data_IF_183144142019
#
_entry.id   IF_183144142019
#
_cell.length_a   1.000
_cell.length_b   1.000
_cell.length_c   1.000
_cell.angle_alpha   90.00
_cell.angle_beta   90.00
_cell.angle_gamma   90.00
#
_symmetry.space_group_name_H-M   'P 1'
#
loop_
_entity.id
_entity.type
_entity.pdbx_description
1 polymer ?
#
# COMPACT_ATOMS: atom_id res chain seq x y z
N UNK A 1 -18.15 25.02 -8.04
CA UNK A 1 -17.56 24.54 -7.46
C UNK A 1 -16.63 23.37 -6.95
N UNK A 2 -15.41 22.72 -6.89
CA UNK A 2 -14.61 21.62 -7.12
C UNK A 2 -15.00 20.58 -7.24
N UNK A 3 -14.32 19.49 -7.67
CA UNK A 3 -15.30 18.35 -7.58
C UNK A 3 -14.42 17.91 -6.50
N UNK A 4 -14.77 16.54 -6.25
CA UNK A 4 -14.26 15.72 -4.80
C UNK A 4 -13.08 14.97 -5.95
N UNK A 5 -12.00 14.61 -5.40
CA UNK A 5 -11.17 13.51 -6.29
C UNK A 5 -11.78 12.44 -5.86
N UNK A 6 -11.35 11.80 -7.08
CA UNK A 6 -11.74 10.04 -6.89
C UNK A 6 -10.78 9.02 -5.81
N UNK A 7 -9.89 9.35 -5.30
CA UNK A 7 -9.33 8.96 -3.81
C UNK A 7 -9.14 9.23 -3.15
N UNK A 8 -10.32 10.03 -2.50
CA UNK A 8 -10.56 10.74 -0.93
C UNK A 8 -10.84 9.93 -0.76
N UNK A 9 -11.93 8.96 -0.60
CA UNK A 9 -12.63 8.03 0.47
C UNK A 9 -11.59 6.91 0.86
N UNK A 10 -10.08 7.02 0.15
CA UNK A 10 -8.99 5.73 0.37
C UNK A 10 -8.15 6.49 0.71
N UNK A 11 -7.91 7.71 0.90
CA UNK A 11 -6.45 8.67 1.31
C UNK A 11 -6.08 8.00 2.35
N UNK A 12 -6.89 7.97 3.54
CA UNK A 12 -6.61 8.05 5.25
C UNK A 12 -6.30 6.05 5.12
N UNK A 13 -6.87 5.28 4.33
CA UNK A 13 -6.70 4.00 4.64
C UNK A 13 -4.82 3.47 3.79
N UNK A 14 -4.72 3.90 2.49
CA UNK A 14 -3.79 4.12 1.69
C UNK A 14 -2.50 4.41 3.05
N UNK A 15 -3.18 5.57 3.94
CA UNK A 15 -1.68 6.49 4.58
C UNK A 15 -1.78 5.17 5.94
N UNK A 16 -2.84 4.68 6.45
CA UNK A 16 -3.00 3.61 7.86
C UNK A 16 -2.07 2.50 7.33
N UNK A 17 -2.11 2.07 5.75
CA UNK A 17 -1.38 1.03 5.06
C UNK A 17 0.09 1.49 5.25
N UNK A 18 0.65 2.39 4.70
CA UNK A 18 1.82 2.54 4.12
C UNK A 18 2.39 2.68 5.82
N UNK A 19 1.72 3.31 6.84
CA UNK A 19 2.59 3.83 8.51
C UNK A 19 2.59 1.78 9.08
N UNK A 20 1.56 0.99 9.17
CA UNK A 20 1.51 -0.14 9.27
C UNK A 20 2.70 -1.08 8.49
N UNK A 21 3.00 -1.08 6.72
CA UNK A 21 4.07 -1.82 6.69
C UNK A 21 5.46 -0.97 7.11
N UNK A 22 5.54 0.12 7.49
CA UNK A 22 7.17 0.59 7.98
C UNK A 22 7.17 0.31 8.89
N UNK A 23 6.01 0.53 9.99
CA UNK A 23 6.64 -0.17 11.18
C UNK A 23 6.42 -1.41 11.52
N UNK A 24 6.06 -2.63 10.61
CA UNK A 24 6.28 -3.73 10.92
C UNK A 24 8.11 -3.82 9.75
N UNK A 25 8.35 -3.16 8.90
CA UNK A 25 9.56 -3.48 8.61
C UNK A 25 10.55 -2.88 9.82
N UNK A 26 10.38 -1.87 10.23
CA UNK A 26 11.47 -1.35 11.34
C UNK A 26 11.54 -2.89 12.64
N UNK A 27 10.02 -3.19 12.86
CA UNK A 27 10.04 -4.15 13.81
C UNK A 27 10.74 -5.39 13.66
N UNK A 28 10.37 -5.94 12.36
CA UNK A 28 11.41 -6.75 11.64
C UNK A 28 12.74 -6.80 12.10
N UNK A 29 13.25 -5.50 11.61
CA UNK A 29 15.00 -5.22 11.65
C UNK A 29 15.35 -5.15 13.16
N UNK A 30 14.43 -4.27 14.13
CA UNK A 30 14.72 -4.73 15.56
C UNK A 30 14.33 -6.06 16.29
N UNK A 31 13.98 -7.32 15.56
CA UNK A 31 13.95 -8.31 16.27
C UNK A 31 14.95 -8.99 15.47
N UNK A 32 15.60 -8.59 14.20
CA UNK A 32 16.99 -9.23 13.89
C UNK A 32 17.99 -8.85 14.66
N UNK A 33 17.92 -7.77 15.41
CA UNK A 33 19.22 -7.13 16.42
C UNK A 33 18.88 -7.81 17.48
N UNK A 34 17.68 -8.73 18.23
CA UNK A 34 17.78 -8.99 19.55
C UNK A 34 18.75 -10.03 19.55
N UNK A 35 19.85 -10.16 20.42
CA UNK A 35 20.90 -10.72 21.18
C UNK A 35 20.18 -11.50 22.19
N UNK A 36 21.01 -12.43 22.66
CA UNK A 36 20.99 -13.88 24.08
C UNK A 36 21.60 -12.68 25.27
N UNK A 37 20.83 -12.30 26.21
CA UNK A 37 21.12 -12.19 27.68
C UNK A 37 22.10 -13.09 28.58
N UNK A 38 22.75 -13.02 29.01
CA UNK A 38 23.33 -14.21 30.13
C UNK A 38 23.25 -13.65 31.30
N UNK A 39 22.07 -14.57 32.06
CA UNK A 39 22.37 -13.72 33.08
C UNK A 39 23.50 -14.62 33.90
N UNK A 40 24.86 -14.15 34.88
CA UNK A 40 25.43 -14.55 35.85
C UNK A 40 24.58 -15.21 37.09
N UNK A 41 24.22 -16.12 37.35
CA UNK A 41 23.88 -16.93 38.73
C UNK A 41 24.96 -17.01 39.58
N UNK A 42 26.02 -17.30 39.72
CA UNK A 42 27.43 -17.39 40.30
C UNK A 42 28.46 -16.95 40.32
N UNK A 43 28.98 -16.65 41.53
CA UNK A 43 30.21 -15.20 41.85
C UNK A 43 31.30 -16.28 41.48
N UNK A 44 31.28 -17.60 40.64
CA UNK A 44 32.69 -18.58 40.79
C UNK A 44 33.35 -17.71 39.22
N UNK A 45 34.13 -17.34 39.18
CA UNK A 45 35.29 -16.56 38.65
C UNK A 45 35.76 -17.78 37.02
N UNK A 46 35.28 -18.96 37.55
CA UNK A 46 35.73 -20.17 36.48
C UNK A 46 34.25 -20.43 35.43
N UNK A 47 33.30 -19.48 35.52
CA UNK A 47 32.18 -20.31 34.21
C UNK A 47 31.47 -18.93 33.48
N UNK A 48 33.01 -18.14 33.32
CA UNK A 48 32.85 -17.46 31.84
C UNK A 48 32.63 -17.97 30.87
N UNK A 49 31.08 -18.59 30.11
CA UNK A 49 31.10 -18.21 28.67
C UNK A 49 31.55 -17.52 28.46
N UNK A 50 31.57 -16.34 28.85
CA UNK A 50 32.05 -14.94 28.05
C UNK A 50 33.42 -14.91 27.89
N UNK A 51 34.66 -15.76 28.20
CA UNK A 51 35.74 -15.90 28.38
C UNK A 51 35.99 -17.03 26.59
N UNK A 52 35.20 -17.57 26.33
CA UNK A 52 35.19 -18.40 25.18
C UNK A 52 34.37 -16.99 24.24
N UNK A 53 34.04 -16.19 24.09
CA UNK A 53 33.74 -15.03 23.14
C UNK A 53 34.63 -14.35 22.85
N UNK A 54 35.05 -13.64 21.53
CA UNK A 54 36.31 -12.78 21.17
C UNK A 54 35.83 -11.38 21.68
N UNK A 55 36.67 -10.84 22.40
CA UNK A 55 36.37 -9.82 23.27
C UNK A 55 35.75 -8.64 22.21
N UNK A 56 35.57 -8.99 21.14
CA UNK A 56 35.46 -7.61 19.95
C UNK A 56 34.27 -7.86 19.46
N UNK A 57 33.30 -8.87 20.15
CA UNK A 57 32.01 -9.08 20.37
C UNK A 57 31.22 -8.78 21.73
N UNK A 58 31.89 -8.70 22.87
CA UNK A 58 31.57 -8.84 24.03
C UNK A 58 31.38 -6.91 24.48
N UNK A 59 30.29 -6.83 24.71
CA UNK A 59 29.09 -5.52 25.67
C UNK A 59 29.03 -5.06 26.73
N UNK A 60 30.16 -4.84 27.65
CA UNK A 60 30.62 -4.46 28.59
C UNK A 60 29.13 -3.93 29.26
N UNK A 61 28.48 -3.98 30.46
CA UNK A 61 27.36 -3.63 31.23
C UNK A 61 27.81 -2.49 32.31
N UNK A 62 28.69 -2.24 32.40
CA UNK A 62 29.22 -1.63 33.31
C UNK A 62 29.17 0.15 33.01
N UNK A 63 29.82 0.06 31.61
CA UNK A 63 29.69 1.56 30.89
C UNK A 63 27.99 2.31 30.85
N UNK A 64 27.85 2.88 31.53
CA UNK A 64 25.86 3.88 31.69
C UNK A 64 25.82 4.32 30.62
N UNK A 65 26.81 4.05 29.13
CA UNK A 65 26.70 5.21 28.10
C UNK A 65 26.61 3.83 27.07
N UNK A 66 25.03 4.06 26.35
CA UNK A 66 24.48 3.74 25.19
C UNK A 66 25.18 2.08 24.90
N UNK A 67 24.37 1.35 25.30
CA UNK A 67 24.24 -0.23 24.49
C UNK A 67 23.98 0.77 22.87
N UNK A 68 24.76 0.33 22.25
CA UNK A 68 25.04 0.37 20.43
C UNK A 68 24.64 -1.36 20.16
N UNK A 69 23.01 -1.37 19.78
CA UNK A 69 22.51 -2.79 19.17
C UNK A 69 23.06 -2.70 17.94
N UNK A 70 23.78 -3.31 17.83
CA UNK A 70 24.23 -4.09 16.54
C UNK A 70 23.38 -6.28 16.41
N UNK A 71 23.77 -6.54 15.47
CA UNK A 71 23.07 -7.91 14.82
C UNK A 71 24.05 -8.79 15.68
N UNK A 72 23.45 -9.72 16.16
CA UNK A 72 24.23 -10.80 16.90
C UNK A 72 25.32 -10.18 18.42
N UNK A 73 24.71 -9.16 18.59
CA UNK A 73 25.30 -8.52 20.09
C UNK A 73 25.07 -9.62 21.26
N UNK A 74 26.08 -9.66 21.70
CA UNK A 74 25.79 -10.93 23.05
C UNK A 74 26.05 -9.64 24.47
N UNK A 75 24.69 -9.59 25.06
CA UNK A 75 25.28 -8.53 26.73
C UNK A 75 25.42 -9.42 27.66
N UNK A 76 26.53 -9.10 28.39
CA UNK A 76 26.42 -9.48 29.79
C UNK A 76 25.67 -8.38 31.27
N UNK A 77 24.92 -9.27 31.72
CA UNK A 77 23.82 -9.09 32.68
C UNK A 77 25.26 -8.94 33.96
N UNK A 78 24.53 -7.92 35.02
CA UNK A 78 24.87 -7.89 36.12
C UNK A 78 24.55 -8.79 36.68
N UNK A 79 25.03 -8.91 38.13
CA UNK A 79 24.25 -9.78 39.26
C UNK A 79 23.15 -9.62 39.45
N UNK A 80 22.20 -10.30 39.57
CA UNK A 80 20.62 -9.99 39.78
C UNK A 80 19.57 -9.61 38.72
N UNK A 81 20.03 -9.24 37.56
CA UNK A 81 19.23 -9.00 36.78
C UNK A 81 18.63 -10.03 36.11
N UNK A 82 17.48 -9.82 35.48
CA UNK A 82 16.73 -11.00 34.49
C UNK A 82 16.22 -10.71 33.39
N UNK A 83 16.90 -11.63 31.90
CA UNK A 83 17.13 -11.42 30.63
C UNK A 83 15.20 -11.27 30.78
N UNK A 84 14.93 -10.24 30.23
CA UNK A 84 13.35 -9.93 30.23
C UNK A 84 13.89 -9.41 28.40
N UNK A 85 13.51 -10.90 27.76
CA UNK A 85 13.31 -11.18 25.85
C UNK A 85 11.64 -10.62 25.96
N UNK A 86 12.21 -9.31 25.12
CA UNK A 86 10.75 -8.55 24.31
C UNK A 86 10.80 -9.42 22.96
N UNK A 87 9.99 -10.47 23.14
CA UNK A 87 9.79 -11.46 21.61
C UNK A 87 8.63 -10.73 21.21
N UNK A 88 9.18 -9.72 20.04
CA UNK A 88 7.70 -9.20 19.50
C UNK A 88 7.41 -9.74 18.39
N UNK A 89 7.40 -11.47 18.71
CA UNK A 89 6.44 -11.96 18.00
C UNK A 89 6.18 -12.02 16.33
N UNK A 90 6.93 -12.10 16.19
CA UNK A 90 7.95 -12.21 14.74
C UNK A 90 8.53 -13.58 13.65
N UNK A 91 8.24 -13.73 13.02
CA UNK A 91 7.26 -13.32 12.25
C UNK A 91 6.10 -12.78 12.23
N UNK A 92 5.19 -11.67 11.98
CA UNK A 92 3.65 -11.69 11.91
C UNK A 92 2.75 -12.41 11.13
N UNK A 93 2.53 -13.02 11.80
CA UNK A 93 1.44 -14.26 10.76
C UNK A 93 0.03 -13.82 10.60
N UNK A 94 0.08 -12.15 11.26
CA UNK A 94 -1.15 -11.92 10.58
C UNK A 94 -1.39 -10.44 9.60
N UNK A 95 -0.41 -10.43 9.27
CA UNK A 95 0.42 -9.42 7.98
C UNK A 95 -0.36 -9.36 7.10
N UNK A 96 -0.22 -10.46 5.94
CA UNK A 96 -1.27 -10.91 4.96
C UNK A 96 -2.62 -10.33 5.45
N UNK A 97 -3.05 -11.60 6.02
CA UNK A 97 -4.52 -11.15 6.18
C UNK A 97 -5.19 -9.62 6.19
N UNK A 98 -4.19 -8.60 7.70
CA UNK A 98 -4.54 -7.45 7.83
C UNK A 98 -4.69 -6.32 6.48
N UNK A 99 -3.21 -6.58 5.80
CA UNK A 99 -3.19 -5.81 4.39
C UNK A 99 -3.82 -6.33 3.55
N UNK A 100 -4.37 -7.58 2.98
CA UNK A 100 -5.79 -8.16 2.71
C UNK A 100 -6.76 -7.63 2.69
N UNK A 101 -7.08 -7.34 3.96
CA UNK A 101 -8.51 -6.59 4.56
C UNK A 101 -8.37 -4.98 4.07
N UNK A 102 -7.63 -3.91 4.31
CA UNK A 102 -7.29 -2.77 3.78
C UNK A 102 -7.52 -2.85 2.44
N UNK A 103 -6.51 -3.36 1.80
CA UNK A 103 -6.86 -3.33 0.38
C UNK A 103 -8.36 -3.91 -0.06
N UNK A 104 -8.94 -4.86 0.16
CA UNK A 104 -10.56 -5.13 0.34
C UNK A 104 -11.12 -4.20 -0.14
N UNK A 105 -11.07 -3.25 1.28
CA UNK A 105 -11.84 -2.16 1.50
C UNK A 105 -11.90 -0.74 0.90
N UNK A 106 -10.20 -1.08 0.40
CA UNK A 106 -9.76 0.25 -0.92
C UNK A 106 -10.43 0.03 -2.18
N UNK A 107 -10.20 -1.22 -2.53
CA UNK A 107 -11.06 -2.05 -3.46
C UNK A 107 -12.48 -1.73 -3.78
N UNK A 108 -13.41 -1.67 -2.61
CA UNK A 108 -14.33 -1.76 -2.31
C UNK A 108 -14.68 -0.15 -2.49
N UNK A 109 -14.26 0.51 -1.84
CA UNK A 109 -14.37 1.93 -2.46
C UNK A 109 -14.54 2.96 -3.58
N UNK A 110 -13.35 2.13 -4.62
CA UNK A 110 -12.92 2.35 -5.86
C UNK A 110 -13.83 1.63 -6.77
N UNK A 111 -14.23 0.84 -6.20
CA UNK A 111 -15.37 -0.01 -6.84
C UNK A 111 -14.56 -0.89 -7.98
N UNK A 112 -13.51 -1.70 -7.49
CA UNK A 112 -12.14 -2.08 -8.01
C UNK A 112 -12.18 -3.30 -7.52
N UNK A 113 -12.37 -4.80 -8.17
CA UNK A 113 -12.45 -5.95 -7.19
C UNK A 113 -10.75 -6.47 -7.13
N UNK A 114 -10.70 -6.95 -5.62
CA UNK A 114 -9.48 -7.28 -5.16
C UNK A 114 -8.94 -7.65 -6.24
N UNK A 115 -8.97 -8.40 -6.64
CA UNK A 115 -8.01 -9.69 -7.65
C UNK A 115 -7.66 -8.50 -8.88
N UNK A 116 -8.00 -7.60 -9.26
CA UNK A 116 -7.81 -6.88 -10.27
C UNK A 116 -6.80 -5.61 -9.42
N UNK A 117 -6.71 -5.04 -8.36
CA UNK A 117 -6.42 -4.09 -7.55
C UNK A 117 -4.73 -4.67 -6.97
N UNK A 118 -4.88 -5.92 -6.52
CA UNK A 118 -3.73 -6.84 -6.08
C UNK A 118 -2.77 -7.29 -7.58
N UNK A 119 -3.62 -7.75 -8.80
CA UNK A 119 -3.35 -8.53 -9.79
C UNK A 119 -3.12 -9.70 -9.36
N UNK A 120 -3.84 -10.74 -8.42
CA UNK A 120 -3.83 -11.85 -8.02
C UNK A 120 -4.99 -12.27 -7.97
N UNK A 121 -4.75 -13.30 -9.22
CA UNK A 121 -5.89 -14.23 -9.99
C UNK A 121 -5.44 -15.41 -9.13
N UNK A 122 -6.21 -15.86 -8.15
CA UNK A 122 -6.21 -17.40 -7.60
C UNK A 122 -7.41 -17.80 -7.95
N UNK A 123 -8.12 -17.76 -7.97
CA UNK A 123 -9.85 -18.05 -8.08
C UNK A 123 -9.68 -18.69 -9.60
N UNK A 124 -10.86 -19.69 -9.80
CA UNK A 124 -10.93 -20.29 -11.35
C UNK A 124 -11.17 -19.24 -12.36
N UNK A 125 -10.77 -19.88 -13.92
CA UNK A 125 -11.31 -19.12 -15.13
C UNK A 125 -12.18 -18.02 -15.26
N UNK A 126 -13.07 -18.83 -14.44
CA UNK A 126 -14.47 -17.95 -14.79
C UNK A 126 -15.18 -16.98 -13.86
N UNK A 127 -14.63 -17.18 -12.61
CA UNK A 127 -14.52 -16.51 -11.21
C UNK A 127 -13.91 -15.11 -11.57
N UNK A 128 -12.93 -15.25 -11.93
CA UNK A 128 -11.83 -14.24 -12.33
C UNK A 128 -12.43 -12.90 -13.63
N UNK A 129 -12.82 -14.14 -14.57
CA UNK A 129 -13.45 -13.36 -15.49
C UNK A 129 -14.69 -12.15 -15.01
N UNK A 130 -15.98 -12.93 -13.95
CA UNK A 130 -16.40 -12.52 -13.63
C UNK A 130 -16.43 -11.06 -12.73
N UNK A 131 -15.33 -10.98 -12.30
CA UNK A 131 -14.59 -9.68 -11.56
C UNK A 131 -14.10 -8.93 -12.65
N UNK A 132 -13.66 -9.11 -13.41
CA UNK A 132 -13.14 -8.31 -14.51
C UNK A 132 -14.36 -7.76 -15.44
N UNK A 133 -15.27 -8.63 -15.36
CA UNK A 133 -16.92 -8.23 -15.96
C UNK A 133 -17.94 -6.84 -15.12
N UNK A 134 -17.54 -7.31 -13.76
CA UNK A 134 -17.87 -6.44 -13.08
C UNK A 134 -17.33 -5.02 -12.88
N UNK A 135 -15.68 -4.84 -12.42
CA UNK A 135 -14.94 -3.89 -13.10
C UNK A 135 -15.08 -2.79 -14.30
N UNK A 136 -15.32 -3.93 -14.89
CA UNK A 136 -15.89 -3.36 -16.72
C UNK A 136 -16.86 -2.29 -16.45
N UNK A 137 -18.01 -2.81 -15.96
CA UNK A 137 -19.29 -1.97 -15.34
C UNK A 137 -18.62 -0.54 -14.77
N UNK A 138 -17.96 -0.51 -13.80
CA UNK A 138 -17.78 0.68 -13.41
C UNK A 138 -17.04 1.63 -14.40
N UNK A 139 -16.37 1.05 -14.60
CA UNK A 139 -15.07 1.67 -15.74
C UNK A 139 -16.03 2.38 -17.04
N UNK A 140 -16.98 1.18 -17.60
CA UNK A 140 -18.04 2.36 -18.75
C UNK A 140 -18.82 3.33 -17.85
N UNK A 141 -19.02 3.58 -16.90
CA UNK A 141 -19.71 4.14 -16.04
C UNK A 141 -18.97 5.34 -16.20
N UNK A 142 -18.06 5.64 -15.27
CA UNK A 142 -16.96 6.61 -15.61
C UNK A 142 -16.14 7.02 -17.18
N UNK A 143 -16.25 6.49 -18.42
CA UNK A 143 -16.03 6.68 -19.02
C UNK A 143 -17.60 7.20 -19.82
N UNK A 144 -18.23 6.96 -19.46
CA UNK A 144 -19.85 7.39 -20.32
C UNK A 144 -20.18 9.61 -19.70
N UNK A 145 -19.77 9.36 -18.37
CA UNK A 145 -19.82 10.51 -17.76
C UNK A 145 -18.75 11.58 -18.00
N UNK A 146 -17.47 11.01 -18.43
CA UNK A 146 -16.41 11.52 -18.30
C UNK A 146 -16.76 11.98 -20.72
N UNK A 147 -17.30 11.51 -21.24
CA UNK A 147 -17.91 11.37 -22.20
C UNK A 147 -18.65 12.43 -22.47
N UNK A 148 -19.90 12.61 -21.56
CA UNK A 148 -20.75 13.39 -21.53
C UNK A 148 -20.63 14.50 -21.11
N UNK A 149 -20.08 14.49 -20.10
CA UNK A 149 -19.91 15.79 -19.42
C UNK A 149 -18.46 16.85 -20.01
N UNK A 150 -17.82 16.46 -19.77
CA UNK A 150 -16.75 16.71 -20.82
C UNK A 150 -16.37 17.15 -22.25
N UNK A 151 -16.15 15.51 -22.86
CA UNK A 151 -16.08 15.32 -23.96
C UNK A 151 -16.91 15.57 -24.64
N UNK A 152 -17.83 15.27 -24.95
CA UNK A 152 -19.03 15.81 -26.21
C UNK A 152 -19.48 17.16 -26.11
N UNK A 153 -19.58 18.22 -25.03
CA UNK A 153 -19.36 19.75 -25.43
C UNK A 153 -18.21 20.18 -25.15
N UNK A 154 -16.97 19.75 -25.02
CA UNK A 154 -15.79 20.47 -26.41
C UNK A 154 -15.55 20.12 -27.91
N UNK A 155 -16.43 18.55 -27.74
CA UNK A 155 -15.94 17.98 -29.28
C UNK A 155 -17.42 18.96 -29.98
N UNK A 156 -18.16 19.32 -29.87
CA UNK A 156 -19.55 19.75 -30.44
C UNK A 156 -18.94 21.25 -30.65
N UNK A 157 -18.06 21.91 -29.63
CA UNK A 157 -18.03 23.16 -29.73
C UNK A 157 -16.69 23.33 -30.95
N UNK A 158 -15.92 22.89 -31.02
CA UNK A 158 -14.70 22.47 -31.64
C UNK A 158 -15.33 21.92 -33.49
N UNK A 159 -16.27 21.28 -33.78
CA UNK A 159 -16.73 20.60 -34.65
C UNK A 159 -17.53 21.95 -35.75
N UNK A 160 -18.76 22.62 -34.30
CA UNK A 160 -19.07 24.29 -34.54
C UNK A 160 -18.36 25.00 -35.41
N UNK A 161 -16.95 24.90 -34.74
CA UNK A 161 -16.32 26.32 -35.59
C UNK A 161 -15.34 25.50 -36.65
N UNK A 162 -14.79 24.08 -37.27
CA UNK A 162 -14.53 23.39 -37.69
C UNK A 162 -15.49 23.86 -39.13
N UNK A 163 -16.91 23.29 -38.78
CA UNK A 163 -17.58 23.45 -40.07
C UNK A 163 -18.15 24.81 -40.47
N UNK A 164 -17.76 25.98 -39.32
CA UNK A 164 -18.12 27.44 -39.47
C UNK A 164 -16.90 27.98 -40.41
N UNK A 165 -15.55 27.59 -40.40
CA UNK A 165 -14.21 27.95 -41.30
C UNK A 165 -14.67 26.72 -42.28
N UNK A 166 -15.54 25.74 -42.55
CA UNK A 166 -15.23 25.32 -43.81
C UNK A 166 -14.27 24.31 -44.10
N UNK A 167 -14.04 24.18 -42.83
CA UNK A 167 -12.60 22.87 -42.83
C UNK A 167 -13.53 21.31 -43.05
N UNK A 168 -14.38 21.48 -42.35
CA UNK A 168 -15.40 20.28 -42.54
C UNK A 168 -16.84 20.29 -43.14
N UNK A 169 -17.34 19.69 -44.05
CA UNK A 169 -18.54 19.51 -44.87
C UNK A 169 -19.61 18.57 -44.02
N UNK A 170 -20.26 19.51 -43.34
CA UNK A 170 -21.66 19.30 -42.59
C UNK A 170 -23.15 19.85 -43.20
N UNK A 171 -23.29 19.73 -44.15
CA UNK A 171 -24.56 20.44 -45.16
C UNK A 171 -25.58 20.06 -43.85
N UNK A 172 -26.44 21.02 -43.32
CA UNK A 172 -27.79 21.20 -42.38
C UNK A 172 -27.25 21.25 -41.28
N UNK A 173 -25.83 21.49 -40.72
CA UNK A 173 -25.37 21.34 -39.42
C UNK A 173 -25.68 22.64 -38.33
N UNK A 174 -26.20 23.90 -38.92
CA UNK A 174 -26.73 24.91 -38.22
C UNK A 174 -28.17 25.37 -38.51
N UNK A 175 -28.62 24.55 -39.59
CA UNK A 175 -29.79 24.95 -39.56
C UNK A 175 -31.02 23.99 -39.30
N UNK A 176 -30.53 22.77 -38.88
CA UNK A 176 -31.35 21.41 -38.52
C UNK A 176 -30.61 21.00 -37.57
N UNK A 177 -31.38 21.10 -36.13
CA UNK A 177 -31.02 20.39 -35.23
C UNK A 177 -30.38 18.89 -34.74
N UNK A 178 -31.55 18.10 -35.66
CA UNK A 178 -31.81 16.82 -35.67
C UNK A 178 -29.93 16.03 -36.06
N UNK A 179 -29.92 16.68 -37.64
CA UNK A 179 -28.87 16.71 -38.34
C UNK A 179 -27.40 17.10 -37.14
N UNK A 180 -27.36 18.35 -36.53
CA UNK A 180 -26.31 19.07 -35.57
C UNK A 180 -26.33 17.82 -34.32
N UNK A 181 -27.33 16.99 -34.06
CA UNK A 181 -26.62 15.82 -33.36
C UNK A 181 -26.28 14.70 -33.88
N UNK A 182 -26.96 14.49 -35.12
CA UNK A 182 -26.55 13.49 -35.86
C UNK A 182 -24.68 13.52 -36.11
N UNK A 183 -24.21 14.71 -36.15
CA UNK A 183 -22.81 14.98 -36.42
C UNK A 183 -21.98 15.20 -35.32
N UNK A 184 -22.36 15.57 -34.22
CA UNK A 184 -22.27 15.29 -32.80
C UNK A 184 -22.36 14.22 -32.21
N UNK A 185 -22.79 13.27 -31.98
CA UNK A 185 -22.62 11.96 -31.52
C UNK A 185 -21.45 11.05 -32.13
N UNK A 186 -20.63 11.15 -30.97
CA UNK A 186 -19.43 10.03 -31.58
C UNK A 186 -19.78 8.62 -30.71
#
# INVERSE_FOLDING_TARGET
>A
RRGVPFLAPVIEALKQLGRYTDAELVAAVVSGMFTVFIEKTDNSEDAAIGAAIPAEVQVDAEDETTLEMAPGAILDLAEGEKPNVANPGRPNANFDGFVTAICRQIGTALEIPYELLMKHFTASYSASRGALEEAWKSFRMYREWMTNDFCQPIYEEWLSEAVAKERISAPGFFTDPLRRKAFCKA
#
